data_IF_236896919027
#
_entry.id   IF_236896919027
#
_cell.length_a   1.000
_cell.length_b   1.000
_cell.length_c   1.000
_cell.angle_alpha   90.00
_cell.angle_beta   90.00
_cell.angle_gamma   90.00
#
_symmetry.space_group_name_H-M   'P 1'
#
loop_
_entity.id
_entity.type
_entity.pdbx_description
1 polymer ?
#
# COMPACT_ATOMS: atom_id res chain seq x y z
N UNK A 1 23.55 -42.08 5.85
CA UNK A 1 22.96 -40.84 7.06
C UNK A 1 23.11 -39.92 7.37
N UNK A 2 24.31 -39.96 8.60
CA UNK A 2 25.05 -38.64 8.61
C UNK A 2 25.04 -37.52 7.65
N UNK A 3 26.18 -37.88 6.60
CA UNK A 3 26.19 -37.38 5.13
C UNK A 3 25.20 -36.72 4.32
N UNK A 4 23.89 -37.30 4.26
CA UNK A 4 22.79 -37.53 4.12
C UNK A 4 21.64 -35.83 4.48
N UNK A 5 21.83 -35.85 6.04
CA UNK A 5 21.73 -34.76 6.71
C UNK A 5 22.09 -33.76 6.93
N UNK A 6 23.83 -34.02 6.54
CA UNK A 6 24.48 -32.33 6.54
C UNK A 6 23.91 -31.61 4.96
N UNK A 7 23.87 -32.56 3.54
CA UNK A 7 23.79 -31.61 2.72
C UNK A 7 22.12 -31.51 2.43
N UNK A 8 21.35 -32.00 3.38
CA UNK A 8 20.07 -31.26 3.11
C UNK A 8 20.15 -30.37 4.24
N UNK A 9 21.11 -30.03 5.55
CA UNK A 9 20.54 -28.91 5.80
C UNK A 9 21.72 -27.71 5.29
N UNK A 10 22.61 -27.96 4.72
CA UNK A 10 23.25 -27.40 3.62
C UNK A 10 22.47 -26.74 2.47
N UNK A 11 21.46 -28.09 1.74
CA UNK A 11 20.88 -27.35 0.79
C UNK A 11 19.77 -26.40 1.23
N UNK A 12 18.87 -26.69 2.48
CA UNK A 12 17.72 -25.96 2.83
C UNK A 12 18.27 -24.85 3.36
N UNK A 13 19.91 -24.65 3.82
CA UNK A 13 20.50 -23.40 4.25
C UNK A 13 20.52 -22.26 3.44
N UNK A 14 21.13 -23.17 2.07
CA UNK A 14 21.15 -22.12 1.25
C UNK A 14 19.91 -21.90 -0.10
N UNK A 15 18.49 -22.40 0.34
CA UNK A 15 17.29 -21.41 0.18
C UNK A 15 17.13 -20.89 0.71
N UNK A 16 17.57 -19.83 0.43
CA UNK A 16 17.83 -18.33 1.64
C UNK A 16 16.42 -18.30 2.02
N UNK A 17 16.43 -17.80 3.07
CA UNK A 17 14.55 -17.58 3.64
C UNK A 17 14.74 -16.14 3.96
N UNK A 18 15.97 -15.40 3.08
CA UNK A 18 15.86 -13.92 3.43
C UNK A 18 15.64 -13.50 2.18
N UNK A 19 14.97 -14.21 0.78
CA UNK A 19 14.31 -13.38 -0.03
C UNK A 19 12.76 -13.33 0.29
N UNK A 20 12.05 -14.12 0.82
CA UNK A 20 10.49 -14.04 1.05
C UNK A 20 10.70 -12.78 2.43
N UNK A 21 11.62 -12.70 3.08
CA UNK A 21 11.27 -12.55 4.40
C UNK A 21 11.43 -11.06 4.21
N UNK A 22 12.47 -10.72 2.83
CA UNK A 22 12.90 -8.97 2.56
C UNK A 22 11.71 -8.47 1.45
N UNK A 23 11.05 -9.40 0.94
CA UNK A 23 9.51 -8.84 0.22
C UNK A 23 8.52 -8.55 1.57
N UNK A 24 8.72 -9.13 1.89
CA UNK A 24 7.37 -9.39 3.46
C UNK A 24 7.55 -7.73 4.50
N UNK A 25 9.28 -8.03 4.06
CA UNK A 25 9.35 -6.63 5.53
C UNK A 25 9.48 -5.34 4.62
N UNK A 26 9.12 -5.72 3.08
CA UNK A 26 9.07 -4.39 1.82
C UNK A 26 7.99 -4.43 2.26
N UNK A 27 6.91 -5.12 1.95
CA UNK A 27 5.16 -4.86 2.02
C UNK A 27 4.94 -4.00 3.02
N UNK A 28 4.90 -4.77 4.38
CA UNK A 28 4.67 -3.88 5.70
C UNK A 28 5.43 -2.42 5.69
N UNK A 29 6.58 -2.20 5.47
CA UNK A 29 6.98 -1.07 5.17
C UNK A 29 6.35 0.39 4.68
N UNK A 30 5.78 -0.87 3.42
CA UNK A 30 5.33 0.52 2.58
C UNK A 30 3.67 0.53 2.87
N UNK A 31 2.91 -0.69 3.23
CA UNK A 31 1.41 -0.35 3.96
C UNK A 31 1.65 0.26 4.93
N UNK A 32 2.26 0.26 6.11
CA UNK A 32 2.22 0.93 7.04
C UNK A 32 2.56 2.06 6.96
N UNK A 33 3.38 2.47 5.94
CA UNK A 33 3.55 4.23 5.52
C UNK A 33 2.49 4.84 4.74
N UNK A 34 1.70 3.84 4.11
CA UNK A 34 0.57 4.34 3.51
C UNK A 34 -0.65 4.36 4.26
N UNK A 35 -1.07 3.75 5.25
CA UNK A 35 -2.06 3.38 6.60
C UNK A 35 -1.76 4.28 6.89
N UNK A 36 -0.60 4.84 7.78
CA UNK A 36 -0.45 6.13 8.95
C UNK A 36 0.13 7.01 8.30
N UNK A 37 0.52 7.61 7.06
CA UNK A 37 0.49 8.83 6.85
C UNK A 37 -0.30 9.21 5.74
N UNK A 38 -1.15 8.22 4.87
CA UNK A 38 -1.85 8.77 4.18
C UNK A 38 -3.20 8.69 4.71
N UNK A 39 -3.85 7.54 5.20
CA UNK A 39 -4.65 7.26 5.79
C UNK A 39 -4.94 7.81 7.49
N UNK A 40 -4.15 8.41 7.80
CA UNK A 40 -4.21 8.64 8.87
C UNK A 40 -4.69 7.68 10.13
N UNK A 41 -4.54 5.81 9.67
CA UNK A 41 -4.53 5.40 10.89
C UNK A 41 -3.35 4.69 12.01
N UNK A 42 -3.78 3.96 12.90
CA UNK A 42 -2.61 3.84 13.75
C UNK A 42 -1.93 2.30 12.79
N UNK A 43 -0.61 1.94 13.88
CA UNK A 43 -0.66 0.60 13.03
C UNK A 43 -1.31 -0.54 13.61
N UNK A 44 -1.62 -0.43 15.30
CA UNK A 44 -2.97 -1.48 15.43
C UNK A 44 -4.43 -1.41 14.67
N UNK A 45 -4.92 -0.34 14.51
CA UNK A 45 -6.00 -0.41 13.09
C UNK A 45 -5.89 -1.04 12.18
N UNK A 46 -4.41 -0.77 11.22
CA UNK A 46 -3.82 -1.55 9.98
C UNK A 46 -3.81 -3.11 10.46
N UNK A 47 -3.17 -3.26 11.71
CA UNK A 47 -2.91 -4.80 11.99
C UNK A 47 -4.42 -5.88 11.84
N UNK A 48 -5.23 -4.60 12.56
CA UNK A 48 -6.53 -5.69 12.79
C UNK A 48 -7.13 -5.17 11.66
N UNK A 49 -7.37 -4.76 10.79
CA UNK A 49 -8.53 -4.54 9.52
C UNK A 49 -8.13 -4.88 7.85
N UNK A 50 -6.63 -4.68 7.85
CA UNK A 50 -6.16 -4.97 6.59
C UNK A 50 -4.85 -5.99 6.59
N UNK A 51 -4.49 -6.47 7.63
CA UNK A 51 -3.76 -8.02 8.04
C UNK A 51 -4.37 -8.99 8.32
N UNK A 52 -5.63 -8.52 8.86
CA UNK A 52 -6.33 -10.00 9.30
C UNK A 52 -5.63 -10.66 9.98
N UNK A 53 -5.99 -11.76 10.53
CA UNK A 53 -5.23 -13.10 11.12
C UNK A 53 -3.95 -13.40 9.91
N UNK A 54 -3.91 -13.09 9.31
CA UNK A 54 -2.85 -13.71 8.01
C UNK A 54 -1.36 -13.53 8.80
N UNK A 55 -1.37 -14.71 9.51
CA UNK A 55 0.13 -15.11 9.73
C UNK A 55 1.52 -14.38 9.04
N UNK A 56 1.59 -14.05 8.20
CA UNK A 56 2.66 -13.59 7.56
C UNK A 56 3.61 -11.96 8.31
N UNK A 57 2.61 -11.09 8.68
CA UNK A 57 2.89 -10.04 9.14
C UNK A 57 2.62 -9.78 10.53
N UNK A 58 2.49 -10.74 11.15
CA UNK A 58 2.18 -11.05 12.84
C UNK A 58 3.63 -10.98 13.54
N UNK A 59 4.97 -11.53 12.71
CA UNK A 59 6.15 -11.45 12.97
C UNK A 59 7.08 -10.33 12.68
N UNK A 60 6.42 -9.54 12.01
CA UNK A 60 7.00 -8.04 11.52
C UNK A 60 7.45 -7.21 12.58
N UNK A 61 8.08 -7.01 13.34
CA UNK A 61 8.09 -5.38 14.13
C UNK A 61 8.84 -4.15 12.84
N UNK A 62 7.35 -3.20 13.25
CA UNK A 62 7.15 -2.17 12.94
C UNK A 62 7.45 -0.96 13.43
N UNK A 63 8.45 -0.31 12.93
CA UNK A 63 8.89 1.49 13.57
C UNK A 63 8.46 2.35 12.52
N UNK A 64 7.90 3.34 13.07
CA UNK A 64 6.74 4.45 12.49
C UNK A 64 7.75 5.69 13.52
N UNK A 65 8.30 6.92 12.09
CA UNK A 65 8.83 7.67 12.69
C UNK A 65 8.47 8.82 12.04
N UNK A 66 7.29 9.51 12.63
CA UNK A 66 6.62 10.94 12.63
C UNK A 66 7.18 11.86 12.27
N UNK A 67 8.85 11.95 12.63
CA UNK A 67 9.74 13.40 12.25
C UNK A 67 10.40 12.99 11.00
N UNK A 68 10.72 12.10 10.69
CA UNK A 68 11.27 11.63 9.44
C UNK A 68 10.02 11.22 8.35
N UNK A 69 8.91 11.57 8.59
CA UNK A 69 7.84 10.68 8.07
C UNK A 69 7.98 9.63 7.49
N UNK A 70 8.41 8.14 8.18
CA UNK A 70 8.79 6.95 7.66
C UNK A 70 8.72 5.51 8.16
N UNK A 71 8.48 4.63 7.91
CA UNK A 71 8.31 3.31 8.56
C UNK A 71 9.70 2.31 8.25
N UNK A 72 10.26 1.85 8.83
CA UNK A 72 11.35 0.57 9.39
C UNK A 72 10.55 -0.50 9.88
N UNK A 73 10.77 -1.89 8.47
CA UNK A 73 9.92 -3.00 9.16
C UNK A 73 10.89 -3.97 9.09
N UNK A 74 10.96 -4.75 9.53
CA UNK A 74 12.11 -6.12 9.66
C UNK A 74 11.59 -7.77 10.78
N UNK A 75 11.91 -8.34 9.67
CA UNK A 75 11.63 -10.02 10.72
C UNK A 75 13.34 -10.15 11.42
N UNK A 76 13.13 -10.92 12.32
CA UNK A 76 13.97 -11.55 13.16
C UNK A 76 15.09 -12.19 12.19
N UNK A 77 16.40 -12.16 12.31
CA UNK A 77 17.43 -12.13 11.60
C UNK A 77 17.59 -11.65 9.80
N UNK A 78 16.41 -10.89 9.29
CA UNK A 78 16.30 -10.68 8.30
C UNK A 78 17.01 -9.07 8.22
N UNK A 79 16.63 -8.81 6.83
CA UNK A 79 16.93 -7.47 6.25
C UNK A 79 15.81 -6.14 6.35
N UNK A 80 16.10 -5.13 7.01
CA UNK A 80 15.68 -3.84 7.46
C UNK A 80 15.36 -3.27 6.07
N UNK A 81 13.68 -3.29 5.93
CA UNK A 81 13.33 -2.44 4.88
C UNK A 81 12.59 -1.06 5.19
N UNK A 82 12.47 0.11 4.49
CA UNK A 82 12.62 1.16 5.31
C UNK A 82 11.23 2.14 3.63
N UNK A 83 10.13 2.68 4.21
CA UNK A 83 9.41 3.20 3.35
C UNK A 83 9.41 4.43 4.07
N UNK A 84 9.33 5.31 2.78
CA UNK A 84 9.11 6.98 3.14
C UNK A 84 7.85 7.80 2.83
N UNK A 85 7.11 8.84 3.41
CA UNK A 85 6.06 9.33 3.14
C UNK A 85 6.59 10.40 2.22
N UNK A 86 5.85 10.50 1.11
CA UNK A 86 6.04 11.98 0.27
C UNK A 86 4.90 12.75 0.16
N UNK A 87 5.21 13.76 0.49
CA UNK A 87 3.45 14.16 0.35
C UNK A 87 3.34 14.72 -1.12
N UNK A 88 2.33 14.48 -1.24
CA UNK A 88 1.64 14.17 -3.03
C UNK A 88 1.77 13.39 -4.23
N UNK A 89 2.55 12.20 -3.35
CA UNK A 89 3.38 11.58 -3.79
C UNK A 89 3.19 9.52 -3.11
N UNK A 90 3.16 9.67 -2.08
CA UNK A 90 1.94 8.62 -1.16
C UNK A 90 3.29 8.07 -0.35
N UNK A 91 3.11 7.36 -0.16
CA UNK A 91 4.39 6.08 0.36
C UNK A 91 5.23 5.22 -0.46
N UNK A 92 6.76 5.40 -0.69
CA UNK A 92 7.61 4.71 -1.51
C UNK A 92 8.18 4.34 -0.89
N UNK A 93 8.32 2.95 -1.30
CA UNK A 93 9.62 1.77 -0.36
C UNK A 93 11.10 2.15 -1.16
N UNK A 94 12.28 2.12 -0.10
CA UNK A 94 13.32 2.55 -0.71
C UNK A 94 14.08 1.39 -0.97
N UNK A 95 14.02 1.45 -2.52
CA UNK A 95 14.14 0.37 -3.77
C UNK A 95 15.37 0.89 -4.26
N UNK A 96 16.83 0.19 -4.85
CA UNK A 96 17.32 0.89 -5.55
C UNK A 96 18.16 1.85 -5.98
N UNK A 97 17.66 3.04 -4.85
CA UNK A 97 18.20 4.08 -5.05
C UNK A 97 18.32 4.43 -3.21
N UNK A 98 18.99 5.36 -3.21
CA UNK A 98 19.43 6.19 -1.87
C UNK A 98 17.74 6.72 -1.49
N UNK A 99 17.76 6.90 -0.36
CA UNK A 99 16.69 7.86 0.50
C UNK A 99 16.62 9.06 -0.02
N UNK A 100 18.02 9.81 -0.10
CA UNK A 100 18.66 10.88 -0.49
C UNK A 100 18.15 11.37 -2.28
N UNK A 101 18.17 10.61 -2.77
CA UNK A 101 17.67 10.19 -4.35
C UNK A 101 16.53 10.39 -4.58
N UNK A 102 15.66 10.11 -3.57
CA UNK A 102 14.33 9.63 -3.79
C UNK A 102 13.74 10.89 -3.90
N UNK A 103 14.05 11.30 -2.65
CA UNK A 103 13.34 12.79 -1.46
C UNK A 103 13.95 14.14 -3.18
N UNK A 104 15.10 13.76 -3.74
CA UNK A 104 15.21 14.55 -4.57
C UNK A 104 14.66 14.54 -5.66
N UNK A 105 14.17 13.49 -6.08
CA UNK A 105 13.24 13.26 -7.14
C UNK A 105 12.14 14.78 -7.48
N UNK A 106 12.37 15.45 -8.76
CA UNK A 106 11.70 16.23 -9.35
C UNK A 106 10.29 15.67 -10.12
N UNK A 107 9.50 15.99 -9.78
CA UNK A 107 7.79 15.87 -10.98
C UNK A 107 7.47 16.81 -11.91
N UNK A 108 7.59 16.48 -12.65
CA UNK A 108 7.02 17.20 -13.82
C UNK A 108 5.34 16.80 -13.77
N UNK A 109 4.90 17.73 -13.32
CA UNK A 109 3.22 17.79 -13.35
C UNK A 109 2.72 18.65 -14.45
N UNK A 110 1.72 18.03 -15.00
CA UNK A 110 1.20 19.00 -16.12
C UNK A 110 0.86 19.97 -15.81
N UNK A 111 0.31 21.08 -16.65
CA UNK A 111 0.23 22.57 -16.58
C UNK A 111 -1.58 21.83 -16.13
N UNK A 112 -2.15 22.86 -15.10
CA UNK A 112 -3.33 22.66 -14.94
C UNK A 112 -3.93 23.19 -16.09
N UNK A 113 -5.91 22.95 -15.96
CA UNK A 113 -5.98 23.32 -17.90
C UNK A 113 -6.30 24.98 -17.17
N UNK A 114 -6.31 25.64 -18.70
CA UNK A 114 -6.45 27.30 -18.98
C UNK A 114 -7.87 27.80 -18.59
N UNK A 115 -9.02 26.48 -19.03
CA UNK A 115 -10.42 26.86 -18.58
C UNK A 115 -11.29 26.28 -17.63
N UNK A 116 -12.30 27.42 -16.79
CA UNK A 116 -12.50 26.84 -15.86
C UNK A 116 -13.39 25.52 -16.02
N UNK A 117 -13.19 24.65 -15.59
CA UNK A 117 -13.51 23.14 -15.62
C UNK A 117 -14.53 23.12 -14.67
N UNK A 118 -15.20 24.24 -13.84
CA UNK A 118 -16.80 23.98 -13.25
C UNK A 118 -17.87 23.88 -14.21
N UNK A 119 -17.35 24.40 -15.44
CA UNK A 119 -18.75 24.45 -16.50
C UNK A 119 -18.63 23.40 -17.21
N UNK A 120 -17.70 22.67 -17.53
CA UNK A 120 -17.29 21.30 -18.52
C UNK A 120 -17.82 20.00 -18.09
N UNK A 121 -18.72 19.21 -18.79
CA UNK A 121 -18.96 18.24 -18.57
C UNK A 121 -17.35 17.43 -18.32
N UNK A 122 -17.76 16.07 -16.93
CA UNK A 122 -16.90 15.50 -16.76
C UNK A 122 -16.80 14.28 -18.36
N UNK A 123 -15.97 13.76 -18.51
CA UNK A 123 -14.95 13.52 -18.36
C UNK A 123 -13.14 14.73 -18.19
N UNK A 124 -13.87 15.94 -18.69
CA UNK A 124 -13.16 16.86 -19.56
C UNK A 124 -13.20 17.61 -18.61
N UNK A 125 -13.73 17.80 -17.69
CA UNK A 125 -14.06 19.06 -16.60
C UNK A 125 -14.67 18.11 -15.28
N UNK A 126 -15.70 19.17 -14.00
CA UNK A 126 -15.75 18.54 -13.18
C UNK A 126 -17.20 19.19 -13.18
N UNK A 127 -17.98 19.27 -13.99
CA UNK A 127 -19.08 19.54 -14.19
C UNK A 127 -19.96 18.14 -14.09
N UNK A 128 -20.47 17.53 -13.10
CA UNK A 128 -21.04 15.86 -12.79
C UNK A 128 -22.18 16.65 -14.08
N UNK A 129 -22.78 15.74 -14.72
CA UNK A 129 -24.11 15.76 -15.83
C UNK A 129 -24.75 14.71 -15.12
N UNK A 130 -26.27 15.03 -14.86
CA UNK A 130 -27.17 13.92 -14.21
C UNK A 130 -27.68 13.60 -15.67
N UNK A 131 -26.99 12.51 -16.67
CA UNK A 131 -27.18 12.36 -17.43
C UNK A 131 -27.50 10.79 -17.49
N UNK A 132 -28.68 10.65 -16.70
CA UNK A 132 -29.22 9.40 -16.74
C UNK A 132 -29.46 8.70 -18.32
N UNK A 133 -28.40 7.37 -18.28
CA UNK A 133 -27.88 6.74 -19.69
C UNK A 133 -29.35 6.37 -19.80
N UNK A 134 -30.13 6.76 -21.05
CA UNK A 134 -31.40 6.35 -21.28
C UNK A 134 -31.28 4.73 -22.03
N UNK A 135 -30.48 4.24 -21.94
CA UNK A 135 -29.95 2.96 -22.14
C UNK A 135 -30.05 1.73 -21.23
N UNK A 136 -30.00 2.73 -20.28
CA UNK A 136 -29.92 1.82 -18.61
C UNK A 136 -31.04 2.04 -17.50
N UNK A 137 -31.66 0.45 -17.38
CA UNK A 137 -32.87 0.36 -16.52
C UNK A 137 -32.56 1.28 -14.96
N UNK A 138 -32.98 2.43 -14.82
CA UNK A 138 -31.86 3.43 -13.27
C UNK A 138 -32.85 2.39 -11.94
N UNK A 139 -34.38 1.95 -12.24
CA UNK A 139 -34.57 1.48 -11.10
C UNK A 139 -33.85 0.05 -10.68
N UNK A 140 -33.41 -1.05 -11.63
CA UNK A 140 -32.35 -1.97 -11.67
C UNK A 140 -31.19 -1.63 -10.86
N UNK A 141 -30.79 -0.54 -11.60
CA UNK A 141 -29.61 -0.05 -10.95
C UNK A 141 -29.37 0.30 -9.44
N UNK A 142 -30.49 1.54 -9.63
CA UNK A 142 -30.00 1.48 -7.62
C UNK A 142 -30.83 0.33 -6.62
N UNK A 143 -31.40 -0.83 -7.20
CA UNK A 143 -31.59 -2.15 -6.65
C UNK A 143 -30.41 -2.45 -6.35
N UNK A 144 -29.63 -2.32 -7.69
CA UNK A 144 -28.86 -3.42 -7.17
C UNK A 144 -27.54 -2.63 -6.22
N UNK A 145 -27.13 -1.03 -6.42
CA UNK A 145 -26.50 -0.50 -5.35
C UNK A 145 -27.34 -0.92 -4.03
N UNK A 146 -28.02 -0.47 -3.74
CA UNK A 146 -28.84 -0.88 -2.37
C UNK A 146 -28.63 -1.76 -2.03
N UNK A 147 -28.46 -2.79 -2.51
CA UNK A 147 -28.19 -4.50 -2.38
C UNK A 147 -27.13 -4.69 -2.24
N UNK A 148 -25.76 -3.99 -2.70
CA UNK A 148 -24.27 -4.31 -2.24
C UNK A 148 -24.20 -3.63 -1.24
N UNK A 149 -24.48 -2.38 -0.55
CA UNK A 149 -24.34 -1.52 0.34
C UNK A 149 -24.84 -2.11 1.93
N UNK A 150 -25.44 -3.75 2.02
CA UNK A 150 -26.56 -3.69 3.07
C UNK A 150 -25.21 -4.74 3.89
N UNK A 151 -24.78 -4.08 5.10
CA UNK A 151 -23.83 -5.11 5.73
C UNK A 151 -24.65 -6.37 6.51
N UNK A 152 -24.86 -7.31 5.59
CA UNK A 152 -25.23 -8.06 6.99
C UNK A 152 -24.10 -8.64 7.80
N UNK A 153 -23.23 -8.37 8.16
CA UNK A 153 -22.35 -8.76 9.29
C UNK A 153 -21.77 -7.49 9.66
N UNK A 154 -21.80 -7.21 11.42
CA UNK A 154 -20.97 -5.81 11.96
C UNK A 154 -19.46 -5.85 11.94
#
# INVERSE_FOLDING_TARGET
MIIVILLLTHLIGHCSPSVVDDVINGLAAKYTCSDVFIGGRTVEEQRTVDIGSSSYLDNVTIIVNRTDSSVIAYSSGSTIRKAIYRSGLGATLISGLTEKQIRSQKFNLPSPPNVNQDNIPWPMGDKIVNDCLSNVNQTALENAINSLFIETNP
#
